data_IF_523523366896
#
_entry.id   IF_523523366896
#
_cell.length_a   1.000
_cell.length_b   1.000
_cell.length_c   1.000
_cell.angle_alpha   90.00
_cell.angle_beta   90.00
_cell.angle_gamma   90.00
#
_symmetry.space_group_name_H-M   'P 1'
#
loop_
_entity.id
_entity.type
_entity.pdbx_description
1 polymer ?
#
# COMPACT_ATOMS: atom_id res chain seq x y z
N UNK A 1 -17.55 2.40 -1.82
CA UNK A 1 -16.80 1.11 -1.76
C UNK A 1 -17.97 0.06 -1.40
N UNK A 2 -19.02 0.18 -1.40
CA UNK A 2 -20.05 -0.98 -1.97
C UNK A 2 -20.44 -1.51 -2.67
N UNK A 3 -19.89 -0.57 -4.19
CA UNK A 3 -19.87 -1.12 -5.29
C UNK A 3 -18.52 -2.26 -5.23
N UNK A 4 -17.81 -2.67 -4.77
CA UNK A 4 -17.06 -3.95 -4.70
C UNK A 4 -17.82 -4.84 -4.44
N UNK A 5 -18.74 -4.89 -3.48
CA UNK A 5 -19.32 -5.72 -2.67
C UNK A 5 -20.13 -6.91 -4.15
N UNK A 6 -20.39 -6.35 -5.23
CA UNK A 6 -20.79 -7.17 -6.05
C UNK A 6 -19.96 -8.27 -6.48
N UNK A 7 -18.48 -7.83 -6.41
CA UNK A 7 -17.54 -8.85 -7.12
C UNK A 7 -16.26 -9.17 -6.15
N UNK A 8 -16.58 -8.73 -5.21
CA UNK A 8 -15.34 -9.22 -3.75
C UNK A 8 -16.20 -9.07 -2.54
N UNK A 9 -15.85 -9.76 -1.80
CA UNK A 9 -15.88 -9.62 -0.20
C UNK A 9 -14.96 -8.59 0.26
N UNK A 10 -15.93 -7.50 1.35
CA UNK A 10 -14.95 -6.47 2.07
C UNK A 10 -15.00 -6.42 3.22
N UNK A 11 -13.67 -6.61 3.87
CA UNK A 11 -13.55 -6.52 5.08
C UNK A 11 -13.22 -5.00 5.52
N UNK A 12 -13.44 -4.84 6.54
CA UNK A 12 -13.16 -3.33 7.01
C UNK A 12 -13.05 -3.31 8.44
N UNK A 13 -12.04 -2.55 9.13
CA UNK A 13 -11.96 -2.91 10.84
C UNK A 13 -11.27 -1.35 11.23
N UNK A 14 -11.64 -1.14 12.28
CA UNK A 14 -11.42 0.34 13.00
C UNK A 14 -10.08 -0.52 13.64
N UNK A 15 -8.44 0.91 13.66
CA UNK A 15 -7.78 0.87 14.28
C UNK A 15 -7.72 0.96 15.49
N UNK A 16 -6.61 -0.06 16.35
CA UNK A 16 -6.86 -0.11 17.65
C UNK A 16 -6.86 1.85 18.14
N UNK A 17 -7.42 1.90 19.24
CA UNK A 17 -8.04 3.01 19.88
C UNK A 17 -8.55 4.20 19.19
N UNK A 18 -9.43 3.41 18.30
CA UNK A 18 -10.47 4.25 17.42
C UNK A 18 -11.52 3.73 16.82
N UNK A 19 -12.59 4.22 16.73
CA UNK A 19 -13.70 3.90 16.40
C UNK A 19 -14.25 3.11 17.18
N UNK A 20 -14.52 1.68 16.86
CA UNK A 20 -15.55 0.72 17.65
C UNK A 20 -14.39 -0.50 17.97
N UNK A 21 -13.05 -0.05 17.65
CA UNK A 21 -12.20 -0.85 18.51
C UNK A 21 -12.15 -0.36 19.93
N UNK A 22 -10.94 -1.38 20.06
CA UNK A 22 -10.81 -1.10 21.83
C UNK A 22 -9.81 0.70 22.50
N UNK A 23 -10.49 1.45 22.72
CA UNK A 23 -9.85 2.28 23.09
C UNK A 23 -8.59 2.97 24.17
N UNK A 24 -8.95 1.54 24.76
CA UNK A 24 -7.83 1.39 25.95
C UNK A 24 -6.68 0.37 25.62
N UNK A 25 -5.75 0.84 25.02
CA UNK A 25 -4.44 -0.09 24.61
C UNK A 25 -3.19 0.44 24.89
N UNK A 26 -2.46 -0.39 25.41
CA UNK A 26 -1.07 -0.61 25.65
C UNK A 26 0.02 -0.01 24.78
N UNK A 27 -0.24 -0.29 23.46
CA UNK A 27 0.92 0.22 22.56
C UNK A 27 0.35 0.79 21.47
N UNK A 28 0.91 1.68 20.94
CA UNK A 28 0.58 2.09 19.62
C UNK A 28 1.77 2.36 18.44
N UNK A 29 1.46 2.70 17.53
CA UNK A 29 2.71 2.61 16.27
C UNK A 29 2.52 1.32 14.86
N UNK A 30 3.51 1.24 14.30
CA UNK A 30 3.60 0.47 12.99
C UNK A 30 3.59 -0.61 13.09
N UNK A 31 4.09 -1.53 14.38
CA UNK A 31 4.41 -2.70 14.42
C UNK A 31 2.91 -3.33 15.09
N UNK A 32 1.82 -2.59 15.73
CA UNK A 32 1.35 -2.93 16.56
C UNK A 32 0.15 -2.91 15.59
N UNK A 33 -0.27 -1.83 14.41
CA UNK A 33 -0.89 -2.15 13.77
C UNK A 33 -0.97 -2.83 12.63
N UNK A 34 0.39 -3.59 12.09
CA UNK A 34 0.86 -4.10 11.07
C UNK A 34 -0.32 -5.62 11.58
N UNK A 35 -0.11 -6.27 12.84
CA UNK A 35 -0.10 -7.40 13.61
C UNK A 35 -1.87 -7.26 14.16
N UNK A 36 -2.27 -5.98 14.22
CA UNK A 36 -3.94 -5.88 13.62
C UNK A 36 -4.49 -6.48 12.81
N UNK A 37 -4.01 -5.81 11.33
CA UNK A 37 -4.13 -6.19 10.07
C UNK A 37 -3.94 -7.76 9.87
N UNK A 38 -2.97 -8.44 10.31
CA UNK A 38 -2.70 -9.74 10.26
C UNK A 38 -3.80 -10.51 11.02
N UNK A 39 -4.16 -10.26 12.48
CA UNK A 39 -5.13 -10.70 13.17
C UNK A 39 -6.33 -10.81 12.52
N UNK A 40 -7.07 -9.41 11.90
CA UNK A 40 -7.44 -9.74 11.39
C UNK A 40 -8.32 -10.25 10.22
N UNK A 41 -7.02 -10.76 9.64
CA UNK A 41 -6.99 -11.70 7.98
C UNK A 41 -7.19 -13.04 8.72
N UNK A 42 -6.31 -13.74 9.65
CA UNK A 42 -6.35 -14.44 10.25
C UNK A 42 -7.66 -14.84 10.71
N UNK A 43 -8.39 -13.80 11.37
CA UNK A 43 -9.70 -14.38 12.07
C UNK A 43 -11.05 -14.80 10.83
N UNK A 44 -10.64 -14.16 9.66
CA UNK A 44 -11.39 -14.29 8.50
C UNK A 44 -10.89 -15.57 7.54
N UNK A 45 -10.21 -16.16 8.36
CA UNK A 45 -9.49 -17.01 7.58
C UNK A 45 -8.53 -16.68 6.14
N UNK A 46 -8.28 -15.62 5.89
CA UNK A 46 -8.08 -15.11 4.48
C UNK A 46 -6.62 -15.48 4.30
N UNK A 47 -6.41 -16.69 3.33
CA UNK A 47 -4.62 -17.02 2.95
C UNK A 47 -4.14 -15.89 2.12
N UNK A 48 -4.70 -15.28 0.81
CA UNK A 48 -4.23 -14.08 0.40
C UNK A 48 -5.44 -13.13 -0.06
N UNK A 49 -4.71 -12.19 -0.58
CA UNK A 49 -6.40 -11.06 -0.33
C UNK A 49 -5.48 -9.45 -0.71
N UNK A 50 -5.99 -8.67 -1.48
CA UNK A 50 -5.97 -7.81 -1.92
C UNK A 50 -6.26 -6.69 -0.80
N UNK A 51 -5.44 -5.44 -0.64
CA UNK A 51 -4.99 -4.35 0.50
C UNK A 51 -5.79 -3.16 -0.33
N UNK A 52 -6.78 -2.09 0.49
CA UNK A 52 -6.43 -1.14 0.21
C UNK A 52 -6.57 -0.04 1.32
N UNK A 53 -5.04 0.49 1.31
CA UNK A 53 -4.75 1.39 2.53
C UNK A 53 -5.10 2.76 2.14
N UNK A 54 -5.67 3.70 3.27
CA UNK A 54 -5.99 5.29 2.59
C UNK A 54 -5.41 5.81 3.35
N UNK A 55 -4.41 7.31 3.25
CA UNK A 55 -4.00 7.84 4.13
C UNK A 55 -2.70 6.79 4.37
N UNK A 56 -2.97 7.15 5.99
CA UNK A 56 -1.81 6.56 6.96
C UNK A 56 -1.79 4.93 6.54
N UNK A 57 -2.95 4.46 6.79
CA UNK A 57 -3.39 3.38 5.81
C UNK A 57 -2.38 2.70 5.02
N UNK A 58 -2.11 3.53 4.14
CA UNK A 58 -1.25 2.89 3.03
C UNK A 58 0.49 2.55 3.33
N UNK A 59 0.69 3.34 3.98
CA UNK A 59 2.44 2.77 4.51
C UNK A 59 2.08 1.66 5.34
N UNK A 60 1.44 1.16 6.24
CA UNK A 60 0.66 0.23 6.86
C UNK A 60 0.41 -1.07 5.88
N UNK A 61 -0.28 -0.75 4.90
CA UNK A 61 -0.52 -2.01 4.05
C UNK A 61 0.79 -2.01 2.83
N UNK A 62 1.78 -1.36 2.92
CA UNK A 62 3.18 -1.46 2.32
C UNK A 62 3.97 -2.58 3.23
N UNK A 63 4.00 -2.05 4.46
CA UNK A 63 4.54 -2.81 5.43
C UNK A 63 4.38 -4.23 5.26
N UNK A 64 3.41 -4.59 5.34
CA UNK A 64 2.65 -6.06 5.67
C UNK A 64 2.60 -6.93 4.21
N UNK A 65 2.18 -6.01 2.65
CA UNK A 65 2.82 -6.56 1.42
C UNK A 65 4.35 -6.88 1.71
N UNK A 66 5.18 -6.23 1.85
CA UNK A 66 6.81 -6.24 1.99
C UNK A 66 6.92 -7.42 3.07
N UNK A 67 6.18 -7.56 4.47
CA UNK A 67 7.07 -8.61 5.24
C UNK A 67 5.97 -10.24 4.58
N UNK A 68 4.59 -10.10 4.15
CA UNK A 68 3.71 -11.16 3.66
C UNK A 68 3.53 -11.03 2.46
N UNK A 69 4.89 -11.18 0.61
CA UNK A 69 4.46 -11.25 -0.01
C UNK A 69 3.54 -12.35 -0.60
N UNK A 70 3.40 -13.05 0.06
CA UNK A 70 2.58 -14.74 -0.28
C UNK A 70 1.31 -14.66 -0.43
N UNK A 71 1.06 -13.66 1.06
CA UNK A 71 -0.64 -13.10 1.61
C UNK A 71 -1.13 -11.95 0.38
N UNK A 72 -0.68 -11.37 -0.11
CA UNK A 72 -1.28 -10.45 -0.39
C UNK A 72 -1.30 -10.25 -2.16
N UNK A 73 -2.24 -10.28 -2.85
CA UNK A 73 -2.52 -10.42 -4.29
C UNK A 73 -2.33 -8.98 -4.90
N UNK A 74 -2.41 -7.48 -4.18
CA UNK A 74 -2.61 -6.23 -4.99
C UNK A 74 -2.28 -5.63 -3.47
N UNK A 75 -1.75 -4.31 -3.86
CA UNK A 75 -2.28 -2.77 -2.93
C UNK A 75 -2.75 -1.82 -3.88
N UNK A 76 -4.03 -1.16 -2.98
CA UNK A 76 -4.43 -0.10 -3.58
C UNK A 76 -4.03 0.80 -2.48
N UNK A 77 -3.84 2.45 -2.80
CA UNK A 77 -3.09 3.28 -2.34
C UNK A 77 -4.02 4.30 -2.51
N UNK A 78 -4.73 4.90 -1.57
CA UNK A 78 -5.38 5.93 -2.05
C UNK A 78 -4.87 7.41 -0.61
N UNK A 79 -4.47 8.14 -1.51
CA UNK A 79 -4.15 9.53 -0.81
C UNK A 79 -3.11 9.41 0.13
N UNK A 80 -1.96 8.26 0.00
CA UNK A 80 -1.23 8.01 0.67
C UNK A 80 0.54 8.34 0.79
N UNK A 81 1.01 8.17 1.49
CA UNK A 81 2.69 8.63 1.58
C UNK A 81 3.61 8.19 2.60
N UNK A 82 4.67 7.93 2.02
CA UNK A 82 5.65 7.12 2.51
C UNK A 82 6.23 7.13 3.62
N UNK A 83 6.73 8.56 4.54
CA UNK A 83 6.84 8.50 5.95
C UNK A 83 6.22 10.16 6.71
N UNK A 84 5.95 10.04 7.93
CA UNK A 84 5.87 10.72 8.73
C UNK A 84 7.00 12.05 8.87
N UNK A 85 6.65 13.35 9.43
CA UNK A 85 7.05 14.42 9.83
C UNK A 85 8.32 14.18 11.02
N UNK A 86 8.16 12.85 12.24
CA UNK A 86 9.30 12.80 13.16
C UNK A 86 10.03 11.57 12.78
N UNK A 87 10.25 11.36 11.23
CA UNK A 87 11.39 10.75 10.67
C UNK A 87 12.27 11.24 10.19
N UNK A 88 13.32 10.30 10.30
CA UNK A 88 14.98 11.17 9.83
C UNK A 88 15.14 11.69 8.37
N UNK A 89 15.77 13.00 8.28
CA UNK A 89 15.35 13.64 7.14
C UNK A 89 13.85 14.38 6.19
N UNK A 90 13.08 14.67 7.57
CA UNK A 90 12.48 15.45 7.54
C UNK A 90 12.53 16.88 8.15
N UNK A 91 11.84 17.75 7.23
CA UNK A 91 12.26 19.13 7.66
C UNK A 91 11.65 19.81 9.16
N UNK A 92 12.59 20.88 9.29
CA UNK A 92 12.12 21.36 10.87
C UNK A 92 10.85 21.87 10.68
N UNK A 93 10.51 22.72 9.64
CA UNK A 93 8.83 23.26 9.33
C UNK A 93 8.05 21.87 9.48
N UNK A 94 8.44 20.54 9.26
CA UNK A 94 7.15 20.08 8.68
C UNK A 94 6.74 19.19 10.43
N UNK A 95 8.40 19.30 11.13
CA UNK A 95 8.10 18.60 12.09
C UNK A 95 7.25 19.68 13.32
N UNK A 96 7.58 21.04 13.21
CA UNK A 96 6.85 22.07 13.89
C UNK A 96 5.30 21.93 14.25
N UNK A 97 5.11 22.25 12.78
CA UNK A 97 3.83 21.99 12.20
C UNK A 97 2.80 20.76 13.07
N UNK A 98 3.56 19.49 13.02
CA UNK A 98 3.09 18.21 12.86
C UNK A 98 2.81 18.64 14.67
N UNK A 99 3.98 18.87 15.27
CA UNK A 99 3.32 19.21 16.96
C UNK A 99 3.07 20.70 17.18
N UNK A 100 2.82 20.88 16.70
CA UNK A 100 1.77 22.57 16.79
C UNK A 100 0.26 22.38 16.33
N UNK A 101 0.02 20.85 16.02
CA UNK A 101 -1.29 20.22 15.32
C UNK A 101 -1.65 19.24 16.58
N UNK A 102 -0.26 18.43 17.12
CA UNK A 102 -0.36 17.49 17.97
C UNK A 102 -0.67 18.19 19.46
N UNK A 103 -0.35 19.68 19.61
CA UNK A 103 -1.18 20.24 20.79
C UNK A 103 -2.29 20.79 20.57
N UNK A 104 -2.83 21.25 19.63
CA UNK A 104 -4.35 21.86 19.36
C UNK A 104 -5.10 20.61 19.69
N UNK A 105 -4.46 19.31 18.71
CA UNK A 105 -5.53 17.89 19.17
C UNK A 105 -5.68 18.14 20.99
N UNK A 106 -4.51 18.03 21.64
CA UNK A 106 -4.69 17.61 23.61
C UNK A 106 -5.47 18.55 23.38
N UNK A 107 -5.93 20.01 23.75
CA UNK A 107 -6.44 20.61 24.48
C UNK A 107 -7.70 21.03 23.78
N UNK A 108 -8.14 20.17 22.11
CA UNK A 108 -8.96 21.44 21.23
C UNK A 108 -9.83 20.00 20.92
N UNK A 109 -9.44 18.77 20.90
CA UNK A 109 -9.92 17.48 19.88
C UNK A 109 -11.46 17.32 21.36
N UNK A 110 -11.32 17.36 22.51
CA UNK A 110 -12.64 17.14 23.41
C UNK A 110 -13.28 18.27 23.66
N UNK A 111 -13.20 19.07 23.00
CA UNK A 111 -13.86 20.77 23.77
C UNK A 111 -15.46 20.94 23.30
N UNK A 112 -16.47 21.30 23.78
CA UNK A 112 -18.01 21.17 23.05
C UNK A 112 -17.93 22.42 22.03
N UNK A 113 -17.06 23.34 21.54
CA UNK A 113 -17.01 24.37 20.09
C UNK A 113 -16.27 23.17 19.59
N UNK A 114 -16.67 22.61 18.43
CA UNK A 114 -15.89 22.01 17.50
C UNK A 114 -14.59 23.04 16.40
N UNK A 115 -14.44 24.15 16.77
CA UNK A 115 -13.77 25.18 15.90
C UNK A 115 -12.69 24.44 15.80
N UNK A 116 -12.02 23.31 16.49
CA UNK A 116 -10.86 22.43 16.28
C UNK A 116 -10.88 21.75 15.00
N UNK A 117 -11.54 20.65 15.20
CA UNK A 117 -12.33 19.59 14.97
C UNK A 117 -13.17 19.85 12.91
N UNK A 118 -13.89 20.84 13.35
CA UNK A 118 -13.87 21.95 12.18
C UNK A 118 -12.65 22.14 10.89
N UNK A 119 -11.58 22.24 11.50
CA UNK A 119 -10.65 22.98 10.55
C UNK A 119 -10.43 21.81 10.02
N UNK A 120 -10.02 20.47 10.64
CA UNK A 120 -9.53 19.09 10.25
C UNK A 120 -10.27 18.84 9.30
N UNK A 121 -12.58 18.66 9.54
CA UNK A 121 -12.97 18.65 8.62
C UNK A 121 -12.88 19.30 6.92
N UNK A 122 -12.77 20.31 7.80
CA UNK A 122 -12.27 21.34 5.90
C UNK A 122 -10.93 20.88 5.13
N UNK A 123 -10.48 20.47 5.77
CA UNK A 123 -9.17 19.64 5.20
C UNK A 123 -9.24 18.10 4.62
N UNK A 124 -10.35 17.74 5.18
CA UNK A 124 -10.91 16.51 4.32
C UNK A 124 -11.48 16.65 3.17
N UNK A 125 -12.37 17.71 3.34
CA UNK A 125 -13.32 18.10 2.07
C UNK A 125 -14.06 19.50 2.07
N UNK A 126 -12.80 20.12 1.48
CA UNK A 126 -13.27 21.63 1.68
C UNK A 126 -14.88 21.93 0.92
N UNK A 127 -15.16 20.66 0.40
CA UNK A 127 -16.79 21.55 -0.66
C UNK A 127 -17.86 20.97 0.15
N UNK A 128 -17.64 20.33 1.39
CA UNK A 128 -18.62 20.15 2.39
C UNK A 128 -19.75 21.08 3.19
N UNK A 129 -21.03 20.70 2.91
CA UNK A 129 -22.14 21.66 3.37
C UNK A 129 -21.66 21.65 5.48
N UNK A 130 -21.96 22.84 5.80
CA UNK A 130 -22.19 23.27 7.42
C UNK A 130 -22.44 22.00 7.79
N UNK A 131 -23.47 21.12 7.43
CA UNK A 131 -24.50 20.44 7.79
C UNK A 131 -23.58 18.64 7.97
N UNK A 132 -22.80 18.94 7.02
CA UNK A 132 -22.03 17.79 6.75
C UNK A 132 -20.51 17.81 7.60
N UNK A 133 -19.90 19.56 7.55
CA UNK A 133 -18.86 19.65 8.46
C UNK A 133 -19.07 19.48 10.05
N UNK A 134 -20.74 19.71 10.26
CA UNK A 134 -21.29 19.07 11.58
C UNK A 134 -21.08 18.07 12.45
N UNK A 135 -21.27 17.00 11.06
CA UNK A 135 -21.22 15.77 11.06
C UNK A 135 -20.14 15.01 11.09
N UNK A 136 -19.16 15.39 10.48
CA UNK A 136 -17.95 15.25 10.60
C UNK A 136 -17.51 15.79 11.83
N UNK A 137 -17.39 16.59 12.46
CA UNK A 137 -17.17 17.40 14.01
C UNK A 137 -17.48 15.91 15.23
N UNK A 138 -19.10 15.77 14.59
CA UNK A 138 -19.02 14.80 15.99
C UNK A 138 -18.58 13.39 15.70
N UNK A 139 -18.11 13.05 14.69
CA UNK A 139 -17.98 11.80 14.30
C UNK A 139 -15.98 11.57 14.58
N UNK A 140 -15.57 12.64 14.69
CA UNK A 140 -14.13 12.62 15.13
C UNK A 140 -14.18 12.86 16.01
N UNK A 141 -15.15 13.52 17.39
CA UNK A 141 -15.11 13.31 18.49
C UNK A 141 -15.54 12.08 19.16
N UNK A 142 -16.61 11.40 18.61
CA UNK A 142 -17.01 9.89 19.37
C UNK A 142 -16.04 8.67 18.82
N UNK A 143 -15.05 9.22 17.58
CA UNK A 143 -14.03 8.11 17.02
C UNK A 143 -12.60 7.88 17.79
N UNK A 144 -12.39 9.15 18.31
CA UNK A 144 -11.14 8.93 19.64
C UNK A 144 -11.52 10.18 20.59
N UNK A 145 -11.19 9.49 21.86
CA UNK A 145 -10.71 10.62 22.71
C UNK A 145 -9.27 11.38 21.92
N UNK A 146 -9.02 12.23 23.07
CA UNK A 146 -8.21 13.16 23.16
C UNK A 146 -7.15 12.82 23.20
N UNK A 147 -6.73 12.08 24.58
CA UNK A 147 -5.58 10.92 24.41
C UNK A 147 -5.43 9.96 23.36
N UNK A 148 -6.30 9.32 22.62
CA UNK A 148 -5.67 8.53 21.40
C UNK A 148 -5.67 9.42 20.03
N UNK A 149 -6.33 10.69 20.06
CA UNK A 149 -5.80 11.28 19.29
C UNK A 149 -4.63 11.52 18.86
N UNK A 150 -3.92 12.38 19.92
CA UNK A 150 -2.86 12.20 20.09
C UNK A 150 -1.89 11.71 20.01
N UNK A 151 -1.99 10.46 20.54
CA UNK A 151 -1.67 9.02 20.52
C UNK A 151 -1.01 8.96 19.10
N UNK A 152 -2.03 8.68 18.03
CA UNK A 152 -2.65 8.07 16.99
C UNK A 152 -1.94 9.23 15.95
N UNK A 153 -1.79 10.59 16.15
CA UNK A 153 -1.28 11.74 15.20
C UNK A 153 0.05 11.26 15.75
N UNK A 154 0.41 11.39 16.70
CA UNK A 154 2.16 11.35 16.90
C UNK A 154 2.76 9.77 15.85
N UNK A 155 1.94 8.88 16.00
CA UNK A 155 2.29 7.48 15.86
C UNK A 155 2.47 7.65 14.23
N UNK A 156 1.31 8.53 13.80
CA UNK A 156 1.25 8.40 12.30
C UNK A 156 2.54 9.37 11.46
N UNK A 157 3.22 10.42 12.61
CA UNK A 157 4.09 11.21 11.89
C UNK A 157 5.13 9.89 12.49
N UNK A 158 5.34 9.19 13.17
CA UNK A 158 6.68 8.24 13.08
C UNK A 158 7.02 7.32 12.40
N UNK A 159 5.83 6.92 11.23
CA UNK A 159 5.73 6.21 10.32
C UNK A 159 6.82 6.27 8.96
N UNK A 160 7.53 4.97 8.48
CA UNK A 160 8.84 5.28 7.52
C UNK A 160 8.83 3.67 6.71
N UNK A 161 8.56 4.22 5.12
CA UNK A 161 8.87 2.73 4.82
C UNK A 161 9.71 3.03 3.62
N UNK A 162 10.18 3.91 3.77
CA UNK A 162 10.82 4.50 2.31
C UNK A 162 12.06 3.52 2.17
N UNK A 163 12.66 2.85 3.40
CA UNK A 163 13.63 1.91 3.07
C UNK A 163 13.29 0.53 2.31
N UNK A 164 12.05 0.23 2.75
CA UNK A 164 11.47 -1.37 1.52
C UNK A 164 10.62 -1.12 0.27
N UNK A 165 10.43 0.23 0.00
CA UNK A 165 9.42 0.72 -1.36
C UNK A 165 10.29 0.18 -2.47
N UNK A 166 11.69 -0.52 -2.40
CA UNK A 166 11.67 -0.89 -4.08
C UNK A 166 12.23 -2.19 -3.88
N UNK A 167 11.57 -3.38 -2.44
CA UNK A 167 11.45 -4.68 -2.62
C UNK A 167 9.95 -5.00 -2.58
N UNK A 168 9.40 -3.84 -2.42
CA UNK A 168 7.71 -4.53 -3.13
C UNK A 168 7.32 -4.42 -4.34
N UNK A 169 7.18 -5.40 -4.63
CA UNK A 169 6.74 -6.11 -6.08
C UNK A 169 5.42 -6.53 -6.31
N UNK A 170 4.74 -6.39 -5.49
CA UNK A 170 3.09 -6.95 -5.33
C UNK A 170 2.89 -5.47 -6.33
N UNK A 171 1.87 -5.60 -6.70
CA UNK A 171 1.07 -4.71 -7.88
C UNK A 171 0.32 -4.10 -7.10
N UNK A 172 0.80 -2.32 -7.09
CA UNK A 172 0.11 -1.53 -6.94
C UNK A 172 -0.55 -0.32 -7.78
N UNK A 173 -1.74 -0.01 -7.19
CA UNK A 173 -2.14 1.51 -7.55
C UNK A 173 -2.62 2.34 -6.82
N UNK A 174 -1.32 3.63 -7.09
CA UNK A 174 -1.64 4.87 -6.09
C UNK A 174 -2.55 6.18 -7.06
N UNK A 175 -3.66 5.66 -6.32
CA UNK A 175 -4.57 6.91 -6.45
C UNK A 175 -4.60 8.00 -5.61
N UNK A 176 -4.26 9.38 -6.53
CA UNK A 176 -4.27 11.11 -5.24
C UNK A 176 -5.01 11.76 -6.07
N UNK A 177 -5.63 12.42 -4.87
CA UNK A 177 -6.25 13.92 -5.39
C UNK A 177 -5.39 14.86 -5.51
N UNK A 178 -5.19 15.50 -6.75
CA UNK A 178 -4.63 16.87 -6.91
C UNK A 178 -4.42 17.67 -6.31
N UNK A 179 -5.87 18.44 -5.63
CA UNK A 179 -5.91 19.25 -4.60
C UNK A 179 -6.11 18.51 -3.28
N UNK A 180 -5.37 17.63 -2.95
CA UNK A 180 -6.04 17.18 -1.59
C UNK A 180 -4.40 17.92 -0.27
N UNK A 181 -5.91 18.65 0.45
CA UNK A 181 -5.22 19.17 1.50
C UNK A 181 -4.55 18.91 2.64
N UNK A 182 -4.86 17.39 2.78
CA UNK A 182 -4.44 16.57 4.10
C UNK A 182 -3.01 16.18 3.67
N UNK A 183 -2.63 15.50 2.32
CA UNK A 183 -1.92 14.64 1.58
C UNK A 183 -1.28 15.27 0.36
N UNK A 184 -0.15 16.14 0.58
CA UNK A 184 -0.06 17.11 -0.74
C UNK A 184 0.38 16.03 -2.13
N UNK A 185 0.04 16.26 -2.92
CA UNK A 185 -0.13 15.14 -4.37
C UNK A 185 1.47 14.59 -4.48
N UNK A 186 2.20 15.76 -4.37
CA UNK A 186 3.74 15.32 -4.64
C UNK A 186 3.73 14.25 -3.90
N UNK A 187 3.55 13.95 -2.72
CA UNK A 187 4.15 12.83 -1.84
C UNK A 187 3.46 11.76 -2.39
N UNK A 188 2.01 10.89 -2.89
CA UNK A 188 1.86 10.33 -3.23
C UNK A 188 2.37 9.70 -5.00
N UNK A 189 2.80 11.08 -5.80
CA UNK A 189 3.55 10.43 -7.37
C UNK A 189 4.43 10.04 -6.80
N UNK A 190 5.62 10.88 -5.55
CA UNK A 190 6.51 10.06 -5.11
C UNK A 190 6.75 8.94 -4.76
N UNK A 191 5.60 8.73 -3.50
CA UNK A 191 5.44 6.88 -3.60
C UNK A 191 5.20 6.37 -4.75
N UNK A 192 4.44 6.52 -5.82
CA UNK A 192 4.43 6.03 -7.07
C UNK A 192 5.79 5.45 -7.89
N UNK A 193 6.71 6.74 -7.65
CA UNK A 193 7.80 6.48 -8.85
C UNK A 193 8.68 5.66 -8.52
N UNK A 194 8.46 5.38 -6.63
CA UNK A 194 9.48 4.49 -5.76
C UNK A 194 9.22 2.80 -5.28
N UNK A 195 7.67 2.77 -6.27
CA UNK A 195 7.35 1.48 -6.51
C UNK A 195 8.06 0.70 -7.52
N UNK A 196 8.34 -0.38 -7.76
CA UNK A 196 8.75 -1.06 -8.74
C UNK A 196 7.70 -1.47 -9.80
N UNK A 197 6.40 -1.48 -8.99
CA UNK A 197 5.50 -2.25 -10.04
C UNK A 197 4.18 -1.45 -9.34
N UNK A 198 3.96 -0.22 -10.27
CA UNK A 198 3.20 0.42 -9.85
C UNK A 198 2.37 1.35 -10.71
N UNK A 199 1.08 1.59 -10.59
CA UNK A 199 0.12 2.88 -11.50
C UNK A 199 -0.45 3.65 -10.51
N UNK A 200 0.35 5.07 -11.05
CA UNK A 200 -0.33 6.29 -10.72
C UNK A 200 -1.26 6.77 -11.36
N UNK A 201 -2.52 7.17 -10.59
CA UNK A 201 -3.76 7.38 -10.63
C UNK A 201 -4.17 9.17 -10.49
N UNK A 202 -3.60 10.01 -10.94
CA UNK A 202 -3.96 11.47 -10.77
C UNK A 202 -5.89 11.29 -10.60
N UNK A 203 -6.73 12.01 -9.73
CA UNK A 203 -7.72 12.33 -9.27
C UNK A 203 -7.74 13.74 -9.34
N UNK A 204 -8.80 14.44 -10.04
CA UNK A 204 -8.98 15.21 -10.42
C UNK A 204 -9.85 16.19 -8.74
N UNK A 205 -10.23 17.07 -8.44
CA UNK A 205 -10.70 17.49 -6.72
C UNK A 205 -9.73 18.02 -6.02
N UNK A 206 -10.66 18.22 -4.57
CA UNK A 206 -10.23 18.79 -3.57
C UNK A 206 -10.14 17.90 -2.32
N UNK A 207 -11.18 17.04 -2.45
CA UNK A 207 -11.64 16.16 -0.83
C UNK A 207 -10.21 15.00 -0.72
N UNK A 208 -9.73 15.11 0.25
CA UNK A 208 -8.86 13.84 0.78
C UNK A 208 -10.22 12.72 0.98
N UNK A 209 -11.01 12.94 0.80
CA UNK A 209 -12.17 11.85 1.04
C UNK A 209 -13.33 11.51 -0.06
N UNK A 210 -12.94 11.13 -1.67
CA UNK A 210 -13.76 11.59 -2.35
C UNK A 210 -15.25 11.01 -2.34
N UNK A 211 -16.09 11.99 -2.10
CA UNK A 211 -17.73 11.46 -2.17
C UNK A 211 -17.92 11.19 -3.79
N UNK A 212 -19.53 10.52 -3.33
CA UNK A 212 -20.28 9.87 -4.74
C UNK A 212 -20.55 11.06 -5.82
N UNK A 213 -20.74 12.26 -5.52
CA UNK A 213 -20.80 13.26 -6.36
C UNK A 213 -19.91 13.92 -6.85
N UNK A 214 -18.10 13.09 -6.57
CA UNK A 214 -17.02 13.96 -6.83
C UNK A 214 -16.86 13.19 -8.44
N UNK A 215 -16.68 14.46 -9.01
CA UNK A 215 -16.61 13.62 -10.64
C UNK A 215 -15.67 12.85 -10.84
N UNK A 216 -14.27 12.76 -9.97
CA UNK A 216 -13.73 11.68 -10.03
C UNK A 216 -13.67 9.99 -9.28
N UNK A 217 -14.90 10.08 -8.83
CA UNK A 217 -15.41 9.02 -8.45
C UNK A 217 -15.62 7.72 -8.89
N UNK A 218 -16.79 7.99 -10.03
CA UNK A 218 -16.63 6.85 -11.21
C UNK A 218 -15.47 6.48 -11.63
N UNK A 219 -14.43 7.60 -12.07
CA UNK A 219 -12.69 7.26 -12.65
C UNK A 219 -12.34 6.30 -11.56
N UNK A 220 -11.98 6.79 -10.50
CA UNK A 220 -11.93 6.00 -9.15
C UNK A 220 -11.96 4.91 -9.33
N UNK A 221 -13.38 4.43 -9.07
CA UNK A 221 -14.03 3.13 -8.79
C UNK A 221 -13.73 2.39 -10.45
N UNK A 222 -14.00 2.82 -11.78
CA UNK A 222 -13.77 2.19 -12.85
C UNK A 222 -12.30 1.37 -12.56
N UNK A 223 -11.39 2.25 -12.55
CA UNK A 223 -9.53 1.85 -12.06
C UNK A 223 -9.76 0.71 -11.20
N UNK A 224 -10.28 1.25 -10.10
CA UNK A 224 -10.15 0.30 -8.70
C UNK A 224 -10.73 -1.09 -9.58
N UNK A 225 -11.76 -1.62 -9.91
CA UNK A 225 -12.21 -2.76 -10.43
C UNK A 225 -11.76 -2.80 -11.37
N UNK A 226 -11.23 -2.55 -12.69
CA UNK A 226 -10.10 -2.83 -13.31
C UNK A 226 -8.87 -3.60 -12.89
N UNK A 227 -7.91 -2.94 -12.21
CA UNK A 227 -6.98 -3.44 -11.39
C UNK A 227 -7.27 -4.41 -10.20
N UNK A 228 -7.96 -4.95 -9.39
CA UNK A 228 -8.78 -5.83 -9.22
C UNK A 228 -8.81 -6.93 -9.97
N UNK A 229 -9.37 -6.74 -10.97
CA UNK A 229 -10.12 -7.64 -12.02
C UNK A 229 -8.68 -8.72 -12.65
N UNK A 230 -7.76 -7.86 -12.91
CA UNK A 230 -6.95 -8.13 -13.77
C UNK A 230 -6.35 -9.36 -13.47
N UNK A 231 -5.94 -10.22 -14.21
CA UNK A 231 -6.18 -11.73 -13.47
C UNK A 231 -4.75 -11.43 -12.41
N UNK A 232 -5.00 -13.15 -11.52
CA UNK A 232 -4.48 -12.84 -9.89
C UNK A 232 -2.74 -12.62 -10.47
N UNK A 233 -2.52 -11.30 -9.58
CA UNK A 233 -0.70 -11.65 -9.34
C UNK A 233 -0.26 -12.74 -9.55
N UNK A 234 0.87 -13.28 -10.74
CA UNK A 234 1.21 -14.88 -10.46
C UNK A 234 2.02 -14.58 -9.25
N UNK A 235 2.09 -15.56 -8.39
CA UNK A 235 3.20 -15.37 -6.54
C UNK A 235 4.35 -15.73 -7.45
N UNK A 236 6.00 -15.34 -6.99
CA UNK A 236 6.91 -16.05 -7.15
C UNK A 236 6.56 -17.22 -6.23
N UNK A 237 6.89 -18.34 -6.62
CA UNK A 237 6.29 -19.55 -5.81
C UNK A 237 7.27 -20.04 -4.76
N UNK A 238 7.59 -19.94 -3.63
CA UNK A 238 8.60 -20.85 -2.48
C UNK A 238 10.22 -19.87 -2.80
N UNK A 239 10.11 -19.13 -1.64
CA UNK A 239 11.14 -17.73 -1.02
C UNK A 239 12.12 -18.74 -0.81
N UNK A 240 12.11 -20.45 -0.06
CA UNK A 240 13.12 -21.22 0.15
C UNK A 240 14.00 -21.38 -0.89
N UNK A 241 13.76 -21.96 -2.11
CA UNK A 241 14.35 -22.12 -3.45
C UNK A 241 15.31 -20.85 -4.49
N UNK A 242 13.70 -20.19 -4.23
CA UNK A 242 14.10 -19.13 -5.89
C UNK A 242 14.86 -17.91 -4.52
N UNK A 243 14.80 -18.13 -2.75
CA UNK A 243 16.14 -16.82 -2.37
C UNK A 243 17.44 -16.93 -2.98
N UNK A 244 18.24 -17.33 -3.22
CA UNK A 244 19.62 -17.83 -3.73
C UNK A 244 19.07 -17.19 -5.38
N UNK A 245 18.47 -16.75 -5.89
CA UNK A 245 18.53 -16.30 -7.80
C UNK A 245 18.44 -14.96 -7.29
N UNK A 246 19.52 -14.29 -8.19
CA UNK A 246 19.17 -12.82 -8.51
C UNK A 246 18.26 -12.83 -8.78
N UNK A 247 17.48 -11.16 -9.13
CA UNK A 247 16.42 -10.69 -10.01
C UNK A 247 17.03 -10.96 -11.90
N UNK A 248 17.80 -10.86 -11.92
CA UNK A 248 18.16 -10.89 -13.33
C UNK A 248 18.05 -12.57 -13.47
N UNK A 249 18.51 -13.37 -12.93
CA UNK A 249 18.77 -15.01 -13.01
C UNK A 249 17.14 -15.46 -12.87
N UNK A 250 15.91 -14.65 -11.88
CA UNK A 250 14.59 -14.90 -12.05
C UNK A 250 14.26 -14.68 -13.31
N UNK A 251 14.79 -13.40 -13.91
CA UNK A 251 13.99 -12.98 -15.37
C UNK A 251 14.39 -13.93 -16.81
N UNK A 252 15.58 -14.32 -16.41
CA UNK A 252 16.07 -15.66 -17.25
C UNK A 252 15.20 -16.43 -17.43
N UNK A 253 15.34 -17.19 -16.46
CA UNK A 253 14.77 -18.19 -16.03
C UNK A 253 12.92 -18.42 -16.60
N UNK A 254 12.38 -17.48 -16.55
CA UNK A 254 11.36 -17.13 -16.41
C UNK A 254 10.91 -17.51 -18.00
N UNK A 255 11.86 -16.31 -18.97
CA UNK A 255 11.76 -16.65 -20.63
C UNK A 255 12.31 -17.93 -20.63
N UNK A 256 13.05 -18.85 -20.18
CA UNK A 256 13.25 -19.98 -20.22
C UNK A 256 12.31 -20.79 -20.14
N UNK A 257 11.36 -20.99 -19.02
CA UNK A 257 10.24 -21.73 -18.59
C UNK A 257 9.00 -21.51 -20.13
N UNK A 258 8.94 -19.88 -20.55
CA UNK A 258 8.24 -19.93 -21.63
C UNK A 258 8.55 -20.55 -23.36
N UNK A 259 10.20 -21.36 -23.12
CA UNK A 259 10.38 -22.25 -24.08
C UNK A 259 10.91 -21.75 -25.38
N UNK A 260 11.66 -20.06 -24.78
CA UNK A 260 12.81 -19.80 -25.31
C UNK A 260 14.19 -19.88 -25.42
N UNK A 261 14.29 -19.66 -26.57
CA UNK A 261 16.02 -20.04 -27.11
C UNK A 261 16.66 -18.50 -26.49
N UNK A 262 17.99 -18.35 -26.45
CA UNK A 262 18.82 -18.09 -25.39
C UNK A 262 18.91 -16.59 -26.41
N UNK A 263 18.88 -16.83 -27.62
CA UNK A 263 18.59 -15.47 -28.88
C UNK A 263 17.22 -14.82 -28.86
N UNK A 264 16.66 -15.19 -28.11
CA UNK A 264 15.51 -14.67 -27.85
C UNK A 264 15.09 -13.94 -26.47
N UNK A 265 16.02 -15.01 -25.47
CA UNK A 265 15.53 -14.12 -24.18
C UNK A 265 16.76 -12.76 -24.39
N UNK A 266 17.90 -12.64 -24.73
CA UNK A 266 19.06 -11.56 -25.11
C UNK A 266 18.11 -10.46 -25.58
N UNK A 267 17.74 -10.87 -26.72
CA UNK A 267 16.71 -9.65 -27.50
C UNK A 267 15.88 -9.07 -26.54
N UNK A 268 14.91 -9.93 -25.45
CA UNK A 268 13.97 -9.07 -25.41
C UNK A 268 14.50 -9.01 -23.48
N UNK A 269 15.63 -8.99 -22.91
CA UNK A 269 16.20 -8.65 -21.95
C UNK A 269 17.12 -7.25 -22.17
N UNK A 270 17.55 -7.50 -23.47
CA UNK A 270 18.65 -6.44 -24.26
C UNK A 270 19.85 -7.02 -23.82
N UNK A 271 20.51 -7.57 -23.83
CA UNK A 271 21.64 -8.45 -23.29
C UNK A 271 22.58 -9.10 -24.55
N UNK A 272 23.85 -9.52 -24.14
CA UNK A 272 24.42 -11.01 -25.02
C UNK A 272 24.02 -12.15 -24.90
N UNK A 273 23.27 -12.87 -26.27
CA UNK A 273 23.11 -14.28 -25.74
C UNK A 273 24.13 -14.82 -24.94
N UNK A 274 25.89 -14.55 -24.58
CA UNK A 274 26.21 -15.18 -24.11
C UNK A 274 26.34 -15.01 -22.32
N UNK A 275 25.58 -13.60 -22.12
CA UNK A 275 25.39 -13.35 -21.01
C UNK A 275 24.17 -14.36 -20.43
N UNK A 276 23.79 -14.30 -20.96
CA UNK A 276 22.07 -15.11 -21.25
C UNK A 276 22.27 -16.77 -20.89
N UNK A 277 23.66 -17.38 -22.18
CA UNK A 277 23.90 -18.62 -21.28
C UNK A 277 24.56 -19.02 -19.67
N UNK A 278 25.21 -17.76 -19.35
CA UNK A 278 26.01 -17.85 -18.66
C UNK A 278 24.96 -18.03 -16.85
N UNK A 279 23.68 -16.88 -17.43
CA UNK A 279 22.53 -16.91 -16.06
C UNK A 279 22.06 -18.43 -16.07
N UNK A 280 21.62 -18.81 -17.51
CA UNK A 280 21.21 -20.66 -17.45
C UNK A 280 22.06 -21.22 -16.71
N UNK A 281 23.58 -21.30 -17.14
CA UNK A 281 24.09 -22.33 -16.26
C UNK A 281 24.43 -21.38 -14.34
N UNK A 282 24.41 -20.91 -14.33
CA UNK A 282 24.33 -20.23 -12.82
C UNK A 282 23.03 -20.59 -12.25
N UNK A 283 22.01 -20.69 -13.23
CA UNK A 283 20.54 -21.15 -12.30
C UNK A 283 20.59 -22.71 -12.17
N UNK A 284 20.69 -23.16 -12.81
CA UNK A 284 21.24 -24.66 -13.55
C UNK A 284 22.07 -25.45 -12.11
N UNK A 285 22.82 -24.68 -11.78
CA UNK A 285 24.17 -24.65 -10.30
C UNK A 285 23.67 -24.39 -8.99
N UNK A 286 22.89 -23.38 -9.07
CA UNK A 286 22.06 -23.35 -7.84
C UNK A 286 20.98 -24.16 -7.27
N UNK A 287 20.68 -24.05 -8.45
CA UNK A 287 19.01 -25.50 -8.44
C UNK A 287 19.00 -27.04 -8.50
N UNK A 288 20.61 -27.51 -8.15
CA UNK A 288 21.00 -28.57 -8.30
C UNK A 288 21.11 -29.15 -9.90
N UNK A 289 20.28 -28.27 -11.31
CA UNK A 289 19.52 -29.10 -12.28
C UNK A 289 20.71 -29.27 -13.44
N UNK A 290 20.71 -30.56 -14.02
CA UNK A 290 21.50 -31.32 -14.83
C UNK A 290 21.11 -30.55 -16.43
N UNK A 291 19.64 -30.26 -16.34
CA UNK A 291 19.58 -29.90 -18.01
C UNK A 291 18.61 -29.19 -18.46
N UNK A 292 18.25 -28.00 -19.27
CA UNK A 292 17.17 -27.14 -19.49
C UNK A 292 15.96 -27.39 -19.56
N UNK A 293 16.11 -28.60 -20.17
CA UNK A 293 14.77 -29.69 -19.98
C UNK A 293 14.14 -29.73 -19.02
N UNK A 294 14.51 -30.30 -17.80
CA UNK A 294 14.44 -30.36 -16.09
C UNK A 294 14.24 -29.22 -15.44
N UNK A 295 15.24 -28.18 -16.10
CA UNK A 295 14.89 -26.42 -15.79
C UNK A 295 13.67 -25.68 -16.12
N UNK A 296 13.27 -26.39 -17.17
CA UNK A 296 11.57 -25.76 -17.70
C UNK A 296 10.49 -26.37 -17.09
N UNK A 297 10.75 -27.73 -16.88
CA UNK A 297 9.78 -28.21 -15.81
C UNK A 297 9.88 -28.01 -14.55
N UNK A 298 10.94 -28.00 -13.78
CA UNK A 298 10.28 -27.16 -12.58
C UNK A 298 10.05 -25.73 -12.59
N UNK A 299 10.61 -25.18 -13.50
CA UNK A 299 10.62 -23.79 -13.72
C UNK A 299 8.97 -23.62 -13.54
N UNK A 300 8.21 -24.27 -14.38
CA UNK A 300 6.53 -24.47 -14.99
C UNK A 300 6.23 -24.85 -13.29
N UNK A 301 6.54 -25.77 -12.51
CA UNK A 301 5.79 -26.33 -11.13
C UNK A 301 5.92 -25.13 -10.32
N UNK A 302 7.31 -24.44 -10.62
CA UNK A 302 7.44 -23.29 -9.83
C UNK A 302 6.53 -21.86 -9.81
N UNK A 303 5.58 -22.35 -11.37
CA UNK A 303 5.30 -21.17 -11.40
C UNK A 303 5.79 -20.01 -12.66
N UNK A 304 6.55 -20.09 -13.17
CA UNK A 304 7.37 -19.31 -13.90
C UNK A 304 7.00 -19.92 -15.12
N UNK A 305 7.08 -19.03 -16.28
CA UNK A 305 6.75 -19.14 -17.99
C UNK A 305 5.11 -19.15 -17.70
N UNK A 306 4.07 -18.44 -16.89
CA UNK A 306 2.97 -18.39 -17.57
C UNK A 306 2.99 -17.23 -18.08
N UNK A 307 1.86 -16.91 -18.56
CA UNK A 307 0.75 -15.70 -19.26
C UNK A 307 0.71 -14.44 -18.72
#
# INVERSE_FOLDING_TARGET
MRELTHEHTLARFDIRGSGLSDQEVCEQGMEAWVRDLEAVADSLGWKRFSLIGLCQGGPIALLYAFRHPERVDRVVLYNAYTNGAFTSGASERSSEEAEALATMIKIGWGRKSGAFRELFARRLSPGHSAEQIDWWDELQKITASPENAVRLWRGFHQIDVRDVLQDIHVPTLVAHVEGDAMVPFELGRSLASQLPDSRFLPLKGANHILQLEDSSWPVFVGELRRFLSDGPATPWSSAAEVGELTLRQRMVLDRVARGQSNTEIAQALSIASKTVRNHVSAICSKLDISSRAQLIVQAREKGFGTD
#
